data_IF_103064957479
#
_entry.id   IF_103064957479
#
_cell.length_a   1.000
_cell.length_b   1.000
_cell.length_c   1.000
_cell.angle_alpha   90.00
_cell.angle_beta   90.00
_cell.angle_gamma   90.00
#
_symmetry.space_group_name_H-M   'P 1'
#
loop_
_entity.id
_entity.type
_entity.pdbx_description
1 polymer ?
#
# COMPACT_ATOMS: atom_id res chain seq x y z
N UNK A 1 3.23 5.19 6.67
CA UNK A 1 1.28 5.20 6.97
C UNK A 1 1.08 4.89 5.46
N UNK A 2 0.44 3.78 5.13
CA UNK A 2 -0.33 3.49 4.06
C UNK A 2 -1.44 4.53 4.10
N UNK A 3 -2.43 5.37 3.35
CA UNK A 3 -3.58 6.15 3.61
C UNK A 3 -4.89 5.13 2.64
N UNK A 4 -5.64 5.44 3.21
CA UNK A 4 -6.83 4.61 2.87
C UNK A 4 -6.99 5.35 1.07
N UNK A 5 -6.73 6.31 1.04
CA UNK A 5 -7.04 7.18 -0.56
C UNK A 5 -5.79 6.40 -1.42
N UNK A 6 -4.48 6.03 -0.99
CA UNK A 6 -3.80 5.61 -1.84
C UNK A 6 -4.01 3.99 -2.37
N UNK A 7 -4.44 3.59 -1.50
CA UNK A 7 -5.23 2.08 -1.49
C UNK A 7 -6.27 2.54 -2.94
N UNK A 8 -7.15 3.36 -2.18
CA UNK A 8 -7.97 3.39 -3.20
C UNK A 8 -7.98 4.09 -4.81
N UNK A 9 -6.70 4.91 -4.99
CA UNK A 9 -6.24 4.90 -6.31
C UNK A 9 -5.77 4.11 -7.01
N UNK A 10 -4.65 3.23 -6.25
CA UNK A 10 -3.91 2.68 -6.47
C UNK A 10 -5.15 1.38 -7.19
N UNK A 11 -6.10 0.85 -7.09
CA UNK A 11 -6.88 -0.14 -7.45
C UNK A 11 -7.66 0.38 -8.48
N UNK A 12 -8.16 1.63 -8.43
CA UNK A 12 -8.58 2.03 -9.71
C UNK A 12 -7.62 2.54 -10.28
N UNK A 13 -6.54 2.63 -10.16
CA UNK A 13 -5.52 2.47 -11.73
C UNK A 13 -5.25 1.75 -12.22
N UNK A 14 -5.28 0.43 -11.46
CA UNK A 14 -5.06 -0.83 -11.44
C UNK A 14 -5.47 -1.39 -12.49
N UNK A 15 -7.07 -1.27 -12.02
CA UNK A 15 -7.69 -1.82 -12.24
C UNK A 15 -8.68 -1.06 -13.58
N UNK A 16 -8.22 0.22 -13.99
CA UNK A 16 -9.09 1.02 -14.93
C UNK A 16 -10.38 1.63 -14.67
N UNK A 17 -10.47 1.81 -13.48
CA UNK A 17 -11.72 2.07 -12.63
C UNK A 17 -12.34 3.27 -13.12
N UNK A 18 -12.79 3.90 -14.26
CA UNK A 18 -13.54 5.49 -14.12
C UNK A 18 -14.13 5.98 -13.27
N UNK A 19 -14.39 7.01 -13.18
CA UNK A 19 -15.57 7.83 -12.08
C UNK A 19 -17.13 7.15 -12.25
N UNK A 20 -17.27 6.73 -13.64
CA UNK A 20 -18.58 6.07 -13.29
C UNK A 20 -18.60 4.35 -13.03
N UNK A 21 -17.42 3.76 -13.23
CA UNK A 21 -17.56 2.91 -12.70
C UNK A 21 -17.37 2.23 -11.36
N UNK A 22 -16.24 3.69 -10.66
CA UNK A 22 -16.91 3.60 -9.06
C UNK A 22 -17.57 3.67 -8.63
N UNK A 23 -18.51 5.03 -9.12
CA UNK A 23 -19.93 4.44 -8.85
C UNK A 23 -20.78 3.85 -8.70
N UNK A 24 -20.51 3.19 -10.20
CA UNK A 24 -20.90 1.90 -10.35
C UNK A 24 -20.94 1.10 -8.89
N UNK A 25 -19.84 0.70 -8.52
CA UNK A 25 -19.13 -0.35 -7.92
C UNK A 25 -19.61 -0.03 -6.18
N UNK A 26 -19.72 1.10 -5.90
CA UNK A 26 -20.60 1.56 -5.16
C UNK A 26 -21.92 1.30 -4.64
N UNK A 27 -22.72 1.64 -5.76
CA UNK A 27 -24.18 1.71 -6.08
C UNK A 27 -24.29 -0.36 -5.57
N UNK A 28 -23.30 -1.48 -5.54
CA UNK A 28 -23.66 -2.63 -5.44
C UNK A 28 -24.07 -2.72 -3.67
N UNK A 29 -23.41 -1.50 -3.38
CA UNK A 29 -23.60 -1.93 -1.76
C UNK A 29 -24.71 -1.17 -1.31
N UNK A 30 -25.46 -0.45 -2.44
CA UNK A 30 -26.59 0.09 -1.91
C UNK A 30 -26.32 1.60 -1.36
N UNK A 31 -24.95 2.35 -1.89
CA UNK A 31 -24.22 3.51 -1.67
C UNK A 31 -24.45 4.43 -2.40
N UNK A 32 -25.10 5.29 -2.52
CA UNK A 32 -25.62 6.45 -3.56
C UNK A 32 -23.66 6.91 -3.64
N UNK A 33 -22.72 7.11 -4.22
CA UNK A 33 -21.59 7.98 -4.55
C UNK A 33 -22.52 9.26 -4.33
N UNK A 34 -21.23 10.47 -4.10
CA UNK A 34 -21.88 11.72 -4.56
C UNK A 34 -19.92 11.81 -5.80
N UNK A 35 -20.24 12.33 -6.70
CA UNK A 35 -18.89 12.71 -7.50
C UNK A 35 -17.81 13.46 -6.88
N UNK A 36 -18.35 14.96 -6.54
CA UNK A 36 -17.20 16.12 -5.69
C UNK A 36 -16.86 15.22 -4.65
N UNK A 37 -17.39 14.26 -3.83
CA UNK A 37 -16.84 13.82 -2.65
C UNK A 37 -15.86 12.78 -2.91
N UNK A 38 -16.20 11.86 -4.38
CA UNK A 38 -15.75 11.10 -4.52
C UNK A 38 -13.76 11.88 -5.37
N UNK A 39 -14.19 12.87 -5.90
CA UNK A 39 -13.00 13.68 -6.37
C UNK A 39 -12.33 13.81 -5.39
N UNK A 40 -12.72 14.36 -3.95
CA UNK A 40 -12.27 15.09 -3.11
C UNK A 40 -11.17 13.96 -2.37
N UNK A 41 -12.13 12.65 -2.44
CA UNK A 41 -10.92 11.73 -1.76
C UNK A 41 -9.86 10.39 -2.53
N UNK A 42 -10.11 11.45 -3.91
CA UNK A 42 -8.97 10.79 -4.81
C UNK A 42 -7.62 11.93 -4.77
N UNK A 43 -8.12 13.25 -4.13
CA UNK A 43 -6.96 14.26 -4.41
C UNK A 43 -5.76 13.55 -3.45
N UNK A 44 -4.27 14.00 -3.72
CA UNK A 44 -3.37 14.11 -2.75
C UNK A 44 -3.53 15.14 -1.46
N UNK A 45 -3.09 14.89 -0.77
CA UNK A 45 -2.83 15.19 1.09
C UNK A 45 -2.80 16.39 0.72
N UNK A 46 -1.79 17.37 0.06
CA UNK A 46 -1.60 18.70 -0.44
C UNK A 46 -1.91 19.46 -1.48
N UNK A 47 -3.13 18.86 -1.78
CA UNK A 47 -4.03 19.26 -3.14
C UNK A 47 -5.06 20.11 -2.11
N UNK A 48 -5.63 20.67 -2.84
CA UNK A 48 -7.03 21.71 -2.05
C UNK A 48 -8.16 21.16 -2.13
N UNK A 49 -9.01 21.09 -1.31
CA UNK A 49 -10.15 20.11 -1.09
C UNK A 49 -10.11 18.83 -1.12
N UNK A 50 -8.82 18.37 -0.74
CA UNK A 50 -8.69 16.67 0.10
C UNK A 50 -8.99 16.51 1.04
N UNK A 51 -10.05 15.39 0.64
CA UNK A 51 -10.69 14.37 2.29
C UNK A 51 -10.03 13.29 2.60
N UNK A 52 -9.82 13.00 3.30
CA UNK A 52 -9.64 11.33 3.76
C UNK A 52 -10.45 10.49 3.32
N UNK A 53 -10.04 9.17 3.06
CA UNK A 53 -10.89 8.23 2.98
C UNK A 53 -10.59 7.51 3.92
N UNK A 54 -12.12 7.52 4.82
CA UNK A 54 -12.57 6.81 6.09
C UNK A 54 -12.86 5.19 5.53
N UNK A 55 -12.33 4.84 6.53
CA UNK A 55 -12.43 3.01 6.45
C UNK A 55 -13.98 2.07 5.96
N UNK A 56 -15.00 3.07 6.32
CA UNK A 56 -16.04 2.17 5.84
C UNK A 56 -16.69 3.11 4.22
N UNK A 57 -15.97 3.95 3.58
CA UNK A 57 -15.76 3.99 2.09
C UNK A 57 -14.80 2.87 1.78
N UNK A 58 -13.82 3.11 1.92
CA UNK A 58 -12.68 1.76 1.41
C UNK A 58 -13.21 0.37 1.61
N UNK A 59 -14.11 -0.21 2.57
CA UNK A 59 -14.19 -1.59 2.62
C UNK A 59 -15.46 -1.31 1.56
N UNK A 60 -16.57 -0.44 1.48
CA UNK A 60 -18.22 -0.74 1.08
C UNK A 60 -17.23 -0.53 -0.97
N UNK A 61 -16.17 0.04 -0.99
CA UNK A 61 -15.72 -0.12 -2.41
C UNK A 61 -14.82 -1.53 -3.26
N UNK A 62 -14.16 -1.75 -1.90
CA UNK A 62 -13.95 -3.12 -1.97
C UNK A 62 -14.78 -4.32 -1.81
N UNK A 63 -16.06 -4.32 -1.20
CA UNK A 63 -16.59 -5.29 -1.27
C UNK A 63 -17.99 -5.26 -2.43
N UNK A 64 -18.34 -3.28 -3.22
CA UNK A 64 -18.98 -3.97 -4.00
C UNK A 64 -18.24 -4.74 -5.43
N UNK A 65 -16.41 -4.30 -5.38
CA UNK A 65 -15.74 -4.50 -6.39
C UNK A 65 -15.80 -6.08 -6.31
N UNK A 66 -16.04 -7.02 -5.04
CA UNK A 66 -16.09 -8.44 -5.06
C UNK A 66 -17.76 -8.51 -5.66
N UNK A 67 -18.42 -8.00 -4.96
CA UNK A 67 -19.43 -8.18 -5.88
C UNK A 67 -19.52 -8.19 -7.29
N UNK A 68 -18.86 -6.92 -8.04
CA UNK A 68 -19.16 -6.77 -9.24
C UNK A 68 -18.21 -7.71 -9.71
N UNK A 69 -16.95 -8.55 -9.49
CA UNK A 69 -16.52 -9.65 -9.90
C UNK A 69 -17.02 -10.98 -10.15
N UNK A 70 -17.26 -11.59 -8.41
CA UNK A 70 -17.97 -12.56 -8.27
C UNK A 70 -19.44 -12.59 -8.59
N UNK A 71 -20.45 -11.88 -8.46
CA UNK A 71 -21.68 -11.83 -8.42
C UNK A 71 -22.34 -12.05 -6.66
N UNK A 72 -23.23 -11.62 -6.48
CA UNK A 72 -23.83 -11.63 -5.13
C UNK A 72 -23.61 -12.60 -4.61
N UNK A 73 -23.45 -12.97 -3.35
CA UNK A 73 -23.58 -14.82 -2.73
C UNK A 73 -24.58 -14.78 -2.29
N UNK A 74 -25.72 -15.36 -2.62
CA UNK A 74 -26.94 -15.87 -1.72
C UNK A 74 -26.58 -16.04 -0.34
N UNK A 75 -26.93 -15.13 0.72
CA UNK A 75 -27.09 -15.61 1.75
C UNK A 75 -25.73 -15.49 2.90
N UNK A 76 -24.68 -14.57 2.21
CA UNK A 76 -23.42 -13.74 2.52
C UNK A 76 -23.32 -12.56 2.28
N UNK A 77 -24.20 -11.63 3.00
CA UNK A 77 -24.05 -9.73 2.95
C UNK A 77 -23.06 -9.77 3.14
N UNK A 78 -22.25 -8.49 2.53
CA UNK A 78 -21.06 -8.23 3.12
C UNK A 78 -21.10 -7.80 4.44
N UNK A 79 -20.32 -7.86 5.68
CA UNK A 79 -20.09 -7.33 6.92
C UNK A 79 -19.65 -5.90 6.77
N UNK A 80 -20.97 -4.95 6.85
CA UNK A 80 -20.59 -3.78 7.49
C UNK A 80 -19.87 -3.79 8.37
N UNK A 81 -18.93 -2.37 8.45
CA UNK A 81 -18.13 -1.97 9.35
C UNK A 81 -18.90 -1.32 10.68
N UNK A 82 -19.19 -1.65 11.90
CA UNK A 82 -19.46 -0.64 12.68
C UNK A 82 -18.77 0.58 13.17
N UNK A 83 -19.87 1.20 14.08
CA UNK A 83 -18.92 2.46 13.63
C UNK A 83 -17.46 2.49 14.77
N UNK A 84 -16.78 1.81 15.16
CA UNK A 84 -15.70 1.83 15.79
C UNK A 84 -14.56 1.13 14.84
N UNK A 85 -15.34 0.22 14.32
CA UNK A 85 -14.72 -1.14 13.37
C UNK A 85 -13.58 -0.45 12.32
N UNK A 86 -12.38 -0.65 12.78
CA UNK A 86 -11.42 -0.57 11.53
C UNK A 86 -11.16 -1.72 10.61
N UNK A 87 -10.46 -0.60 9.24
CA UNK A 87 -10.15 -1.68 8.02
C UNK A 87 -9.12 -1.77 8.08
N UNK A 88 -8.63 -3.23 8.69
CA UNK A 88 -6.96 -3.95 8.60
C UNK A 88 -6.69 -4.14 7.42
N UNK A 89 -5.26 -4.14 7.18
CA UNK A 89 -4.79 -4.35 6.20
C UNK A 89 -4.94 -6.20 5.99
N UNK A 90 -5.24 -6.81 6.77
CA UNK A 90 -5.21 -8.00 6.44
C UNK A 90 -6.75 -8.10 6.06
N UNK A 91 -7.82 -7.39 6.16
CA UNK A 91 -9.04 -7.33 5.77
C UNK A 91 -9.24 -6.65 4.55
N UNK A 92 -8.19 -5.42 3.88
CA UNK A 92 -7.56 -5.12 2.76
C UNK A 92 -7.10 -6.43 1.78
N UNK A 93 -5.92 -6.66 2.43
CA UNK A 93 -5.62 -8.12 1.63
C UNK A 93 -6.53 -8.97 1.50
N UNK A 94 -7.38 -9.27 1.93
CA UNK A 94 -8.45 -10.68 2.23
C UNK A 94 -9.42 -9.66 0.84
N UNK A 95 -9.99 -8.90 1.19
CA UNK A 95 -11.23 -8.19 0.12
C UNK A 95 -10.28 -8.34 -1.13
N UNK A 96 -9.02 -7.85 -1.09
CA UNK A 96 -8.19 -7.37 -2.78
C UNK A 96 -8.27 -9.20 -3.66
N UNK A 97 -7.45 -10.45 -2.69
CA UNK A 97 -7.84 -11.44 -3.01
C UNK A 97 -8.92 -12.14 -3.43
N UNK A 98 -10.17 -11.97 -2.50
CA UNK A 98 -11.47 -12.29 -2.80
C UNK A 98 -11.40 -11.57 -4.39
N UNK A 99 -12.12 -10.32 -4.66
CA UNK A 99 -12.21 -9.66 -5.49
C UNK A 99 -11.52 -10.31 -6.93
N UNK A 100 -10.16 -10.10 -7.08
CA UNK A 100 -9.48 -10.92 -7.93
C UNK A 100 -9.41 -12.02 -8.60
N UNK A 101 -9.66 -12.76 -7.34
CA UNK A 101 -10.52 -14.62 -7.59
C UNK A 101 -8.75 -15.06 -7.46
N UNK A 102 -7.74 -14.55 -6.55
CA UNK A 102 -6.27 -15.06 -6.14
C UNK A 102 -6.17 -15.99 -5.81
N UNK A 103 -5.51 -17.17 -5.79
CA UNK A 103 -4.93 -18.09 -5.24
C UNK A 103 -3.55 -17.48 -4.65
N UNK A 104 -3.39 -18.51 -3.50
CA UNK A 104 -1.63 -18.10 -3.09
C UNK A 104 -0.97 -17.95 -3.57
N UNK A 105 -0.64 -18.60 -4.56
CA UNK A 105 0.57 -18.36 -6.08
C UNK A 105 0.21 -17.04 -6.71
N UNK A 106 -0.83 -17.09 -7.67
CA UNK A 106 -1.52 -15.60 -7.79
C UNK A 106 -0.99 -14.56 -6.71
N UNK A 107 -1.04 -14.16 -5.49
CA UNK A 107 -0.69 -13.07 -5.11
C UNK A 107 0.63 -13.14 -4.79
N UNK A 108 1.49 -14.52 -4.21
CA UNK A 108 2.94 -14.42 -4.27
C UNK A 108 3.75 -13.44 -5.97
N UNK A 109 2.58 -14.20 -6.84
CA UNK A 109 3.55 -13.40 -7.79
C UNK A 109 3.35 -12.17 -8.39
N UNK A 110 2.43 -11.80 -7.75
CA UNK A 110 1.93 -10.37 -7.76
C UNK A 110 3.22 -9.41 -6.98
N UNK A 111 2.94 -9.87 -5.45
CA UNK A 111 4.21 -9.05 -4.79
C UNK A 111 5.62 -9.28 -5.81
N UNK A 112 5.62 -10.32 -6.25
CA UNK A 112 7.08 -10.41 -6.28
C UNK A 112 7.52 -9.99 -7.31
N UNK A 113 6.27 -9.49 -8.47
CA UNK A 113 6.80 -8.33 -9.57
C UNK A 113 7.08 -6.92 -8.98
N UNK A 114 6.60 -6.80 -7.85
CA UNK A 114 6.71 -5.65 -6.57
C UNK A 114 8.61 -5.39 -6.25
N UNK A 115 9.08 -6.66 -6.63
CA UNK A 115 10.19 -7.03 -5.30
C UNK A 115 10.22 -7.71 -4.19
N UNK A 116 8.96 -8.11 -4.02
CA UNK A 116 8.66 -8.35 -2.49
C UNK A 116 8.29 -9.70 -2.88
N UNK A 117 9.52 -9.97 -1.70
CA UNK A 117 9.31 -12.08 -1.90
C UNK A 117 8.07 -12.03 -0.53
N UNK A 118 7.42 -13.34 -0.66
CA UNK A 118 6.69 -13.92 0.72
C UNK A 118 6.59 -15.08 0.08
N UNK A 119 6.45 -15.99 1.32
CA UNK A 119 6.52 -17.66 1.48
C UNK A 119 4.81 -17.82 1.39
N UNK A 120 4.92 -19.13 1.43
CA UNK A 120 3.15 -19.57 1.60
C UNK A 120 2.94 -19.26 2.51
N UNK A 121 3.85 -20.06 3.40
CA UNK A 121 3.45 -19.77 5.09
C UNK A 121 3.46 -18.51 5.50
N UNK A 122 3.89 -17.45 5.21
CA UNK A 122 3.80 -16.40 5.74
C UNK A 122 2.73 -15.76 5.41
N UNK A 123 1.99 -15.69 3.82
CA UNK A 123 1.34 -15.61 3.33
C UNK A 123 -0.02 -15.84 3.92
N UNK A 124 -0.06 -17.20 4.42
CA UNK A 124 -1.12 -18.14 5.42
C UNK A 124 -1.59 -17.43 6.48
N UNK A 125 -0.28 -17.01 7.56
CA UNK A 125 -0.26 -16.05 8.56
C UNK A 125 -1.18 -15.15 8.90
N UNK A 126 -1.38 -14.26 7.45
CA UNK A 126 -1.96 -12.79 7.03
C UNK A 126 -3.58 -13.97 7.30
N UNK A 127 -3.94 -14.13 6.78
CA UNK A 127 -5.35 -15.00 6.78
C UNK A 127 -6.09 -15.81 7.42
N UNK A 128 -5.16 -16.45 8.92
CA UNK A 128 -5.99 -16.41 9.81
C UNK A 128 -6.56 -15.72 10.75
N UNK A 129 -7.31 -16.27 11.62
CA UNK A 129 -8.22 -15.56 12.52
C UNK A 129 -7.35 -15.10 13.92
N UNK A 130 -7.96 -13.97 13.90
CA UNK A 130 -6.73 -13.10 14.84
C UNK A 130 -6.32 -13.72 16.30
N UNK A 131 -7.29 -14.77 16.53
CA UNK A 131 -6.84 -15.47 17.82
C UNK A 131 -6.21 -16.69 17.91
N UNK A 132 -6.06 -16.74 16.32
CA UNK A 132 -4.96 -18.02 16.05
C UNK A 132 -3.42 -17.92 16.15
N UNK A 133 -2.88 -18.68 17.16
CA UNK A 133 -1.19 -18.59 17.71
C UNK A 133 -0.10 -18.24 15.91
N UNK A 134 -0.53 -18.61 14.92
CA UNK A 134 0.22 -18.14 13.61
C UNK A 134 -0.39 -16.81 12.95
N UNK A 135 -0.94 -16.37 13.58
CA UNK A 135 -1.40 -15.03 13.47
C UNK A 135 -1.02 -14.17 12.85
N UNK A 136 -0.62 -13.69 12.13
CA UNK A 136 0.43 -12.54 11.86
C UNK A 136 -0.46 -10.96 10.98
N UNK A 137 -0.32 -9.69 11.57
CA UNK A 137 -1.12 -8.68 11.39
C UNK A 137 -0.40 -8.42 10.04
N UNK A 138 -0.70 -7.97 9.23
CA UNK A 138 -0.05 -7.36 7.67
C UNK A 138 0.44 -6.46 8.10
N UNK A 139 1.83 -5.80 7.80
CA UNK A 139 2.00 -4.34 7.75
C UNK A 139 1.60 -3.55 6.89
N UNK A 140 1.62 -1.90 6.66
CA UNK A 140 1.14 -1.51 4.99
C UNK A 140 2.54 -1.73 4.17
N UNK A 141 3.73 -2.37 4.11
CA UNK A 141 4.52 -2.65 3.17
C UNK A 141 4.12 -3.59 2.49
N UNK A 142 2.97 -4.89 3.03
CA UNK A 142 2.54 -5.82 2.05
C UNK A 142 1.63 -5.27 1.13
N UNK A 143 0.47 -4.60 1.65
CA UNK A 143 -0.25 -4.02 0.69
C UNK A 143 -0.07 -3.06 -0.13
N UNK A 144 1.00 -1.90 0.11
CA UNK A 144 1.70 -1.04 -0.85
C UNK A 144 2.30 -1.94 -1.74
N UNK A 145 3.58 -2.91 -2.08
CA UNK A 145 3.43 -3.62 -2.70
C UNK A 145 2.52 -4.62 -3.49
N UNK A 146 1.87 -5.60 -3.00
CA UNK A 146 0.86 -5.67 -3.75
C UNK A 146 0.28 -5.17 -4.38
N UNK A 147 -0.29 -3.71 -4.42
CA UNK A 147 -1.18 -2.55 -5.14
C UNK A 147 0.22 -1.96 -6.29
N UNK A 148 1.20 -1.97 -5.80
CA UNK A 148 2.39 -1.49 -6.68
C UNK A 148 2.30 -2.88 -7.88
N UNK A 149 2.89 -4.49 -7.42
CA UNK A 149 2.43 -5.88 -8.43
C UNK A 149 1.25 -5.80 -8.93
N UNK A 150 0.04 -5.64 -8.24
CA UNK A 150 -1.17 -4.89 -9.44
C UNK A 150 -1.13 -4.13 -10.53
N UNK A 151 -0.40 -2.73 -10.11
CA UNK A 151 -0.34 -1.72 -11.09
C UNK A 151 0.69 -2.59 -12.25
N UNK A 152 1.78 -3.17 -11.95
CA UNK A 152 2.65 -3.48 -12.57
C UNK A 152 1.57 -4.99 -13.59
N UNK A 153 1.05 -5.59 -12.92
CA UNK A 153 0.95 -6.84 -13.53
C UNK A 153 -0.52 -6.09 -14.72
N UNK A 154 -1.56 -5.47 -14.47
CA UNK A 154 -2.72 -4.93 -15.42
C UNK A 154 -2.16 -3.44 -16.16
N UNK A 155 -1.12 -2.93 -16.27
CA UNK A 155 -0.67 -1.92 -16.87
C UNK A 155 0.89 -1.64 -17.41
N UNK A 156 1.09 -2.79 -17.53
CA UNK A 156 2.20 -2.95 -18.62
C UNK A 156 2.30 -2.00 -19.87
N UNK A 157 1.49 -1.61 -20.39
CA UNK A 157 1.45 -0.90 -21.72
C UNK A 157 1.04 0.33 -21.74
N UNK A 158 0.65 1.03 -19.95
CA UNK A 158 0.52 2.45 -19.90
C UNK A 158 1.65 3.08 -19.93
N UNK A 159 2.38 3.49 -20.87
CA UNK A 159 3.64 4.77 -21.32
C UNK A 159 3.74 5.19 -20.14
N UNK A 160 4.51 5.39 -19.61
CA UNK A 160 4.76 6.46 -18.11
C UNK A 160 4.50 8.04 -18.40
N UNK A 161 3.58 8.07 -18.30
CA UNK A 161 3.31 9.99 -17.90
C UNK A 161 4.82 10.15 -17.19
N UNK A 162 5.79 10.96 -18.21
CA UNK A 162 6.98 11.59 -17.63
C UNK A 162 6.01 13.15 -17.21
N UNK A 163 6.11 13.33 -16.06
CA UNK A 163 6.30 14.13 -15.33
C UNK A 163 7.40 14.91 -15.47
N UNK A 164 7.49 15.80 -16.06
CA UNK A 164 8.56 17.10 -16.42
C UNK A 164 9.14 17.30 -15.18
N UNK A 165 10.26 17.01 -14.30
CA UNK A 165 10.84 17.46 -13.72
C UNK A 165 11.64 18.62 -14.22
N UNK A 166 11.37 19.63 -13.72
CA UNK A 166 11.86 21.41 -13.99
C UNK A 166 11.21 22.16 -15.03
N UNK A 167 10.60 22.77 -14.71
CA UNK A 167 9.97 24.76 -15.29
C UNK A 167 9.95 25.39 -13.96
N UNK A 168 10.98 25.40 -13.09
CA UNK A 168 10.62 26.42 -12.19
C UNK A 168 12.54 27.12 -12.00
N UNK A 169 13.02 28.45 -12.84
CA UNK A 169 13.92 29.34 -12.38
C UNK A 169 14.69 28.69 -12.39
N UNK A 170 16.00 29.34 -13.12
CA UNK A 170 16.57 31.03 -13.36
C UNK A 170 17.46 30.93 -14.10
N UNK A 171 17.77 32.00 -14.90
CA UNK A 171 17.81 32.97 -16.11
C UNK A 171 19.19 33.68 -15.29
N UNK A 172 20.35 33.71 -15.72
CA UNK A 172 21.42 34.45 -15.42
C UNK A 172 21.81 35.04 -17.07
N UNK A 173 22.22 35.75 -17.44
CA UNK A 173 22.54 36.18 -18.77
C UNK A 173 24.34 36.83 -18.33
N UNK A 174 24.86 37.04 -20.10
CA UNK A 174 25.98 37.63 -20.07
C UNK A 174 27.68 36.23 -20.32
N UNK A 175 28.12 36.26 -21.25
CA UNK A 175 28.54 37.33 -22.63
C UNK A 175 30.09 36.96 -22.94
N UNK A 176 30.36 36.55 -24.04
CA UNK A 176 31.69 36.94 -25.34
C UNK A 176 32.41 35.23 -25.00
N UNK A 177 31.56 35.87 -26.75
CA UNK A 177 32.78 35.14 -27.80
C UNK A 177 33.97 34.15 -27.88
N UNK A 178 34.13 33.31 -28.79
CA UNK A 178 34.96 32.90 -30.03
C UNK A 178 35.65 31.77 -30.19
N UNK A 179 35.85 31.14 -30.95
CA UNK A 179 37.53 30.40 -31.43
C UNK A 179 38.29 29.26 -31.32
N UNK A 180 37.35 28.31 -31.97
CA UNK A 180 38.75 27.42 -33.02
C UNK A 180 39.93 26.59 -32.22
N UNK A 181 40.05 25.13 -32.46
CA UNK A 181 41.08 24.36 -32.99
C UNK A 181 41.32 22.98 -32.59
N UNK A 182 41.15 22.01 -33.66
CA UNK A 182 41.65 20.67 -33.66
C UNK A 182 42.59 19.94 -32.67
N UNK A 183 42.28 18.70 -32.89
CA UNK A 183 43.20 17.50 -33.01
C UNK A 183 44.25 17.01 -31.73
N UNK A 184 44.14 15.54 -31.77
CA UNK A 184 44.91 14.52 -31.78
C UNK A 184 45.34 14.44 -30.16
N UNK A 185 44.68 13.10 -29.40
CA UNK A 185 45.39 11.84 -29.34
C UNK A 185 46.96 11.55 -28.62
N UNK A 186 46.62 10.38 -27.82
CA UNK A 186 47.70 9.26 -27.28
C UNK A 186 47.51 8.86 -26.15
N UNK A 187 47.63 7.83 -25.84
CA UNK A 187 47.89 6.65 -25.23
C UNK A 187 48.77 7.26 -23.59
N UNK A 188 48.74 6.59 -22.23
CA UNK A 188 49.04 5.13 -21.76
C UNK A 188 48.41 4.77 -20.71
N UNK A 189 47.84 3.60 -20.16
CA UNK A 189 47.51 3.12 -19.02
C UNK A 189 49.14 2.16 -18.66
N UNK A 190 49.50 1.62 -17.65
CA UNK A 190 48.79 0.89 -16.76
C UNK A 190 49.49 1.57 -15.01
N UNK A 191 48.76 1.25 -14.04
CA UNK A 191 49.73 0.85 -12.51
C UNK A 191 48.43 0.22 -11.88
N UNK A 192 48.13 -1.13 -11.67
CA UNK A 192 47.59 -1.59 -10.85
C UNK A 192 48.14 -1.32 -9.68
N UNK A 193 47.72 -1.56 -8.15
CA UNK A 193 48.02 -2.03 -7.17
C UNK A 193 46.88 -2.13 -6.04
N UNK A 194 46.94 -4.22 -5.98
CA UNK A 194 46.31 -4.70 -4.95
C UNK A 194 46.35 -4.12 -3.79
N UNK A 195 45.55 -4.32 -2.82
CA UNK A 195 45.59 -4.90 -1.40
C UNK A 195 44.67 -5.22 -0.96
N UNK A 196 44.61 -6.68 -0.26
CA UNK A 196 43.16 -7.04 0.58
C UNK A 196 43.99 -6.53 1.78
N UNK A 197 43.07 -6.52 2.28
CA UNK A 197 42.85 -7.57 4.14
C UNK A 197 41.81 -6.75 5.08
N UNK A 198 40.76 -8.18 5.36
CA UNK A 198 40.56 -8.41 6.67
C UNK A 198 39.45 -7.56 7.12
N UNK A 199 38.38 -8.06 7.87
CA UNK A 199 38.06 -8.70 8.41
C UNK A 199 37.89 -8.71 10.23
N UNK A 200 36.65 -7.80 10.90
CA UNK A 200 36.21 -8.77 12.16
C UNK A 200 34.96 -8.09 13.12
N UNK A 201 34.70 -8.77 12.92
CA UNK A 201 33.45 -8.86 14.33
C UNK A 201 32.18 -8.08 14.79
N UNK A 202 31.29 -8.13 14.66
CA UNK A 202 29.92 -8.15 15.66
C UNK A 202 30.45 -7.18 16.87
N UNK A 203 29.56 -6.16 17.51
CA UNK A 203 29.80 -5.80 18.77
C UNK A 203 28.09 -6.35 19.20
N UNK A 204 27.32 -6.30 19.95
CA UNK A 204 26.39 -6.52 20.92
C UNK A 204 26.16 -5.44 21.47
N UNK A 205 24.79 -4.83 21.02
CA UNK A 205 23.95 -3.71 22.16
C UNK A 205 22.85 -3.88 22.79
N UNK A 206 23.16 -4.48 24.17
CA UNK A 206 21.85 -4.48 24.96
C UNK A 206 21.29 -3.21 25.68
N UNK A 207 19.97 -3.27 25.19
CA UNK A 207 19.30 -2.34 25.86
C UNK A 207 17.82 -3.19 26.55
N UNK A 208 17.71 -3.33 27.67
CA UNK A 208 17.47 -3.24 28.57
C UNK A 208 15.65 -2.83 28.78
N UNK A 209 15.19 -4.21 29.21
CA UNK A 209 13.64 -3.79 30.01
C UNK A 209 13.07 -2.91 30.65
N UNK A 210 11.93 -2.57 30.55
CA UNK A 210 10.94 -1.89 30.70
C UNK A 210 9.39 -2.38 31.29
N UNK A 211 9.72 -3.39 32.31
CA UNK A 211 8.43 -3.75 32.90
C UNK A 211 7.54 -2.99 33.31
N UNK A 212 6.70 -2.76 33.38
CA UNK A 212 5.35 -2.18 33.63
C UNK A 212 4.29 -3.33 34.29
N UNK A 213 4.16 -3.59 35.49
CA UNK A 213 3.23 -4.19 36.71
C UNK A 213 2.53 -3.14 37.30
N UNK A 214 1.21 -3.03 37.00
CA UNK A 214 0.11 -2.21 38.02
C UNK A 214 -1.08 -3.17 38.05
N UNK A 215 -1.51 -4.36 38.38
CA UNK A 215 -2.27 -4.29 39.74
C UNK A 215 -3.44 -4.78 39.45
N UNK A 216 -4.22 -5.46 39.66
CA UNK A 216 -5.61 -6.02 39.73
C UNK A 216 -5.99 -5.15 41.78
N UNK A 217 -6.98 -4.70 41.83
CA UNK A 217 -7.49 -4.36 43.19
C UNK A 217 -9.01 -4.89 42.84
N UNK A 218 -9.92 -5.34 43.75
CA UNK A 218 -10.82 -6.13 44.25
C UNK A 218 -11.87 -5.09 44.70
N UNK A 219 -13.09 -4.69 43.89
CA UNK A 219 -14.26 -4.02 44.63
C UNK A 219 -15.23 -5.53 45.67
N UNK A 220 -15.14 -4.82 46.84
CA UNK A 220 -16.22 -5.82 47.41
C UNK A 220 -17.14 -4.57 48.10
N UNK A 221 -18.21 -5.80 48.26
CA UNK A 221 -19.28 -5.45 49.20
C UNK A 221 -21.03 -4.49 48.15
N UNK A 222 -21.90 -5.30 47.78
CA UNK A 222 -22.95 -3.96 48.84
C UNK A 222 -24.29 -5.60 48.52
N UNK A 223 -24.82 -6.30 49.41
CA UNK A 223 -25.58 -7.18 50.25
C UNK A 223 -27.02 -5.96 49.90
N UNK A 224 -28.10 -6.80 49.54
CA UNK A 224 -29.48 -6.81 49.36
C UNK A 224 -30.21 -7.67 49.31
N UNK A 225 -31.10 -8.07 50.55
CA UNK A 225 -31.96 -8.80 50.54
C UNK A 225 -32.68 -9.28 49.59
N UNK A 226 -32.86 -10.85 50.21
CA UNK A 226 -34.20 -11.84 49.67
C UNK A 226 -34.36 -12.47 50.63
#
# INVERSE_FOLDING_TARGET
MMFHNDVLRRIRYALAINDTAAISIFKLMDYEMDIDYLHSIMKKEDEEGYLPCRDKILAMFLDGLIIKNRGKQEGQAPKELGPKERLSNNEILRKIRIAMSYKDEDMIAVLYMADFRLSKGELSALFRKPDHRNYKAAGDQVVRNLLQGMVIKYRQNTKPRTSNQNAFASKSKGGGTAKSGSSETQKAGPKTLNLKNSGAKKQIVKKKSNTYRVDNKPTDSLRSKG
#
